data_IF_497021488834
#
_entry.id   IF_497021488834
#
_cell.length_a   1.000
_cell.length_b   1.000
_cell.length_c   1.000
_cell.angle_alpha   90.00
_cell.angle_beta   90.00
_cell.angle_gamma   90.00
#
_symmetry.space_group_name_H-M   'P 1'
#
loop_
_entity.id
_entity.type
_entity.pdbx_description
1 polymer ?
2 branched ?
3 non-polymer ?
4 non-polymer ?
5 non-polymer ?
6 water ?
#
# COMPACT_ATOMS: atom_id res chain seq x y z
N UNK A 4 -3.35 12.94 -15.67
CA UNK A 4 -2.03 13.47 -15.97
C UNK A 4 -0.91 12.59 -15.41
N UNK A 5 -1.03 12.06 -14.20
CA UNK A 5 0.07 11.30 -13.59
C UNK A 5 0.40 10.05 -14.40
N UNK A 6 -0.60 9.22 -14.64
CA UNK A 6 -0.37 7.97 -15.35
C UNK A 6 -0.07 8.23 -16.82
N UNK A 7 -0.67 9.24 -17.43
CA UNK A 7 -0.31 9.56 -18.81
C UNK A 7 1.15 9.95 -18.91
N UNK A 8 1.64 10.74 -17.96
CA UNK A 8 3.01 11.20 -18.00
C UNK A 8 4.02 10.13 -17.66
N UNK A 9 3.78 9.35 -16.59
CA UNK A 9 4.75 8.36 -16.13
C UNK A 9 4.58 7.02 -16.79
N UNK A 10 3.32 6.67 -17.11
CA UNK A 10 3.01 5.48 -17.82
C UNK A 10 3.46 4.22 -17.11
N UNK A 11 4.04 3.32 -17.85
CA UNK A 11 4.45 2.05 -17.37
C UNK A 11 5.56 2.19 -16.33
N UNK A 12 5.30 1.70 -15.12
CA UNK A 12 6.31 1.69 -14.08
C UNK A 12 7.12 0.44 -14.16
N UNK A 13 8.40 0.53 -13.78
CA UNK A 13 9.24 -0.65 -13.70
C UNK A 13 10.32 -0.41 -12.64
N UNK A 14 11.06 -1.48 -12.36
CA UNK A 14 12.20 -1.39 -11.46
C UNK A 14 13.49 -1.42 -12.26
N UNK A 15 14.34 -0.44 -12.04
CA UNK A 15 15.65 -0.38 -12.66
C UNK A 15 16.68 -0.15 -11.58
N UNK A 16 17.62 -1.08 -11.45
CA UNK A 16 18.66 -0.97 -10.43
C UNK A 16 18.09 -0.67 -9.05
N UNK A 17 17.02 -1.37 -8.71
CA UNK A 17 16.46 -1.28 -7.38
C UNK A 17 15.59 -0.07 -7.12
N UNK A 18 15.28 0.71 -8.16
CA UNK A 18 14.51 1.95 -8.04
C UNK A 18 13.25 1.86 -8.87
N UNK A 19 12.16 2.42 -8.33
CA UNK A 19 10.95 2.62 -9.13
C UNK A 19 11.19 3.75 -10.11
N UNK A 20 10.97 3.44 -11.39
CA UNK A 20 11.14 4.40 -12.48
C UNK A 20 9.90 4.38 -13.37
N UNK A 21 9.76 5.48 -14.12
CA UNK A 21 8.72 5.58 -15.12
C UNK A 21 9.20 5.03 -16.47
N UNK A 22 8.34 5.16 -17.48
CA UNK A 22 8.60 4.53 -18.77
C UNK A 22 9.72 5.16 -19.56
N UNK A 23 10.18 6.31 -19.11
CA UNK A 23 11.34 6.97 -19.68
C UNK A 23 12.56 6.85 -18.79
N UNK A 24 12.48 5.99 -17.79
CA UNK A 24 13.62 5.66 -16.96
C UNK A 24 13.90 6.61 -15.84
N UNK A 25 13.02 7.56 -15.58
CA UNK A 25 13.21 8.53 -14.52
C UNK A 25 12.64 8.03 -13.21
N UNK A 26 13.35 8.28 -12.11
CA UNK A 26 12.81 7.91 -10.80
C UNK A 26 11.47 8.59 -10.61
N UNK A 27 10.53 7.86 -10.01
CA UNK A 27 9.34 8.49 -9.59
C UNK A 27 8.92 7.97 -8.23
N UNK A 28 8.35 8.86 -7.46
CA UNK A 28 7.91 8.56 -6.10
C UNK A 28 6.40 8.74 -6.02
N UNK A 29 5.72 7.68 -5.66
CA UNK A 29 4.29 7.73 -5.43
C UNK A 29 4.04 8.06 -3.96
N UNK A 30 3.02 8.90 -3.71
CA UNK A 30 2.60 9.25 -2.37
C UNK A 30 1.11 9.30 -2.36
N UNK A 31 0.46 8.58 -1.46
CA UNK A 31 -0.99 8.55 -1.40
C UNK A 31 -1.53 7.98 -0.13
N UNK A 32 -2.81 7.61 -0.20
CA UNK A 32 -3.55 7.09 0.91
C UNK A 32 -3.95 5.65 0.71
N UNK A 33 -3.99 4.93 1.82
CA UNK A 33 -4.68 3.66 1.91
C UNK A 33 -6.06 3.83 2.50
N UNK A 34 -7.00 3.06 1.98
CA UNK A 34 -8.23 2.84 2.68
C UNK A 34 -7.92 2.13 4.00
N UNK A 35 -8.89 2.15 4.92
CA UNK A 35 -8.92 1.18 6.01
C UNK A 35 -9.55 -0.08 5.45
N UNK A 36 -9.93 -1.03 6.29
CA UNK A 36 -10.48 -2.23 5.74
C UNK A 36 -11.76 -1.98 4.95
N UNK A 37 -11.85 -2.53 3.74
CA UNK A 37 -12.99 -2.30 2.88
C UNK A 37 -14.28 -2.87 3.44
N UNK A 38 -14.19 -3.84 4.33
CA UNK A 38 -15.35 -4.43 4.96
C UNK A 38 -15.91 -3.56 6.08
N UNK A 39 -15.16 -2.56 6.52
CA UNK A 39 -15.56 -1.70 7.64
C UNK A 39 -15.81 -0.26 7.23
N UNK A 40 -14.98 0.27 6.32
CA UNK A 40 -14.99 1.69 5.98
C UNK A 40 -14.95 1.88 4.46
N UNK A 41 -15.61 0.99 3.74
CA UNK A 41 -15.64 1.06 2.31
C UNK A 41 -16.35 2.25 1.73
N UNK A 42 -17.17 2.93 2.53
CA UNK A 42 -17.87 4.11 2.02
C UNK A 42 -16.95 5.23 1.66
N UNK A 43 -15.72 5.24 2.21
CA UNK A 43 -14.75 6.26 1.91
C UNK A 43 -14.02 6.02 0.60
N UNK A 44 -14.28 4.89 -0.06
CA UNK A 44 -13.61 4.54 -1.32
C UNK A 44 -14.59 4.69 -2.45
N UNK A 45 -14.42 5.75 -3.24
CA UNK A 45 -15.32 6.04 -4.34
C UNK A 45 -14.63 7.07 -5.22
N UNK A 46 -15.11 7.22 -6.45
CA UNK A 46 -14.54 8.17 -7.39
C UNK A 46 -14.46 9.56 -6.79
N UNK A 47 -15.54 10.04 -6.15
CA UNK A 47 -15.52 11.42 -5.68
C UNK A 47 -14.50 11.65 -4.58
N UNK A 48 -14.38 10.76 -3.62
CA UNK A 48 -13.39 10.93 -2.59
C UNK A 48 -11.97 10.83 -3.15
N UNK A 49 -11.75 9.91 -4.09
CA UNK A 49 -10.44 9.74 -4.70
C UNK A 49 -10.08 10.96 -5.53
N UNK A 50 -11.08 11.54 -6.21
CA UNK A 50 -10.84 12.74 -6.99
C UNK A 50 -10.46 13.90 -6.07
N UNK A 51 -11.14 14.03 -4.94
CA UNK A 51 -10.80 15.06 -3.96
C UNK A 51 -9.39 14.85 -3.41
N UNK A 52 -9.03 13.61 -3.09
CA UNK A 52 -7.65 13.34 -2.68
C UNK A 52 -6.66 13.73 -3.76
N UNK A 53 -6.96 13.39 -5.02
CA UNK A 53 -6.05 13.75 -6.09
C UNK A 53 -5.90 15.27 -6.18
N UNK A 54 -7.03 15.98 -6.20
CA UNK A 54 -7.02 17.40 -6.51
C UNK A 54 -6.62 18.28 -5.34
N UNK A 55 -7.09 17.95 -4.15
CA UNK A 55 -6.85 18.76 -2.96
C UNK A 55 -5.60 18.30 -2.19
N UNK A 56 -5.35 17.00 -2.10
CA UNK A 56 -4.13 16.52 -1.41
C UNK A 56 -2.96 16.32 -2.34
N UNK A 57 -3.21 16.08 -3.62
CA UNK A 57 -2.15 15.75 -4.55
C UNK A 57 -1.75 14.29 -4.61
N UNK A 58 -2.61 13.38 -4.17
CA UNK A 58 -2.22 11.97 -4.24
C UNK A 58 -1.96 11.56 -5.66
N UNK A 59 -1.06 10.58 -5.84
CA UNK A 59 -0.85 9.96 -7.14
C UNK A 59 -0.94 8.44 -7.10
N UNK A 60 -1.38 7.91 -5.97
CA UNK A 60 -1.64 6.48 -5.80
C UNK A 60 -2.69 6.34 -4.71
N UNK A 61 -3.51 5.30 -4.83
CA UNK A 61 -4.50 4.95 -3.82
C UNK A 61 -4.41 3.47 -3.57
N UNK A 62 -4.42 3.05 -2.29
CA UNK A 62 -4.31 1.66 -1.92
C UNK A 62 -5.65 1.16 -1.39
N UNK A 63 -6.16 0.10 -2.02
CA UNK A 63 -7.41 -0.52 -1.64
C UNK A 63 -7.10 -1.73 -0.75
N UNK A 64 -7.32 -1.58 0.56
CA UNK A 64 -6.92 -2.55 1.58
C UNK A 64 -8.03 -3.56 1.78
N UNK A 65 -7.98 -4.65 1.02
CA UNK A 65 -8.99 -5.68 1.06
C UNK A 65 -8.55 -6.75 2.06
N UNK A 66 -8.95 -6.58 3.33
CA UNK A 66 -8.73 -7.64 4.32
C UNK A 66 -9.25 -8.93 3.75
N UNK A 67 -8.52 -10.00 4.03
CA UNK A 67 -8.93 -11.35 3.71
C UNK A 67 -9.76 -11.97 4.84
N UNK A 68 -9.27 -11.87 6.06
CA UNK A 68 -9.95 -12.30 7.25
C UNK A 68 -10.62 -11.11 7.95
N UNK A 69 -11.01 -11.27 9.21
CA UNK A 69 -11.62 -10.18 9.98
C UNK A 69 -12.87 -9.63 9.27
N UNK A 70 -13.65 -10.53 8.71
CA UNK A 70 -14.88 -10.13 8.02
C UNK A 70 -14.68 -9.68 6.61
N UNK A 71 -13.45 -9.82 6.10
CA UNK A 71 -13.09 -9.46 4.75
C UNK A 71 -13.45 -10.51 3.71
N UNK A 72 -12.64 -10.57 2.65
CA UNK A 72 -12.95 -11.28 1.42
C UNK A 72 -13.29 -12.76 1.61
N UNK A 73 -12.57 -13.46 2.48
CA UNK A 73 -12.84 -14.88 2.69
C UNK A 73 -14.24 -15.08 3.29
N UNK A 74 -14.62 -14.23 4.22
CA UNK A 74 -15.91 -14.26 4.91
C UNK A 74 -17.04 -13.76 4.01
N UNK A 75 -16.77 -12.73 3.23
CA UNK A 75 -17.78 -12.11 2.37
C UNK A 75 -17.03 -11.53 1.18
N UNK A 76 -17.14 -12.18 0.01
CA UNK A 76 -16.26 -11.81 -1.09
C UNK A 76 -16.72 -10.58 -1.83
N UNK A 77 -17.87 -10.02 -1.44
CA UNK A 77 -18.39 -8.87 -2.14
C UNK A 77 -17.43 -7.69 -2.11
N UNK A 78 -16.52 -7.65 -1.14
CA UNK A 78 -15.65 -6.62 -1.06
C UNK A 78 -14.66 -6.54 -2.29
N UNK A 79 -14.51 -7.64 -3.04
CA UNK A 79 -13.74 -7.56 -4.28
C UNK A 79 -14.33 -6.54 -5.26
N UNK A 80 -15.65 -6.36 -5.22
CA UNK A 80 -16.27 -5.38 -6.13
C UNK A 80 -15.91 -3.97 -5.74
N UNK A 81 -15.65 -3.71 -4.46
CA UNK A 81 -15.19 -2.40 -4.03
C UNK A 81 -13.74 -2.18 -4.51
N UNK A 82 -12.90 -3.24 -4.51
CA UNK A 82 -11.57 -3.10 -5.11
C UNK A 82 -11.72 -2.70 -6.59
N UNK A 83 -12.60 -3.37 -7.32
CA UNK A 83 -12.83 -3.02 -8.73
C UNK A 83 -13.27 -1.57 -8.86
N UNK A 84 -14.18 -1.11 -8.01
CA UNK A 84 -14.58 0.29 -8.04
C UNK A 84 -13.40 1.23 -7.87
N UNK A 85 -12.52 0.90 -6.92
CA UNK A 85 -11.34 1.72 -6.69
C UNK A 85 -10.41 1.73 -7.88
N UNK A 86 -10.18 0.57 -8.49
CA UNK A 86 -9.32 0.48 -9.65
C UNK A 86 -9.88 1.30 -10.80
N UNK A 87 -11.17 1.16 -11.04
CA UNK A 87 -11.82 1.92 -12.11
C UNK A 87 -11.72 3.42 -11.86
N UNK A 88 -11.90 3.85 -10.62
CA UNK A 88 -11.75 5.25 -10.28
C UNK A 88 -10.33 5.72 -10.55
N UNK A 89 -9.33 4.94 -10.16
CA UNK A 89 -7.95 5.32 -10.41
C UNK A 89 -7.67 5.46 -11.90
N UNK A 90 -8.19 4.52 -12.69
CA UNK A 90 -8.06 4.62 -14.14
C UNK A 90 -8.70 5.91 -14.66
N UNK A 91 -9.90 6.22 -14.19
CA UNK A 91 -10.59 7.42 -14.64
C UNK A 91 -9.90 8.69 -14.21
N UNK A 92 -9.24 8.65 -13.04
CA UNK A 92 -8.56 9.78 -12.47
C UNK A 92 -7.10 9.89 -12.89
N UNK A 93 -6.61 8.88 -13.61
CA UNK A 93 -5.26 8.85 -14.09
C UNK A 93 -4.22 8.86 -12.95
N UNK A 94 -4.49 8.03 -11.92
CA UNK A 94 -3.55 7.78 -10.85
C UNK A 94 -3.29 6.29 -10.73
N UNK A 95 -2.26 5.94 -9.96
CA UNK A 95 -1.93 4.54 -9.73
C UNK A 95 -2.81 3.97 -8.61
N UNK A 96 -2.92 2.64 -8.57
CA UNK A 96 -3.75 1.97 -7.60
C UNK A 96 -3.08 0.70 -7.16
N UNK A 97 -3.07 0.48 -5.85
CA UNK A 97 -2.55 -0.74 -5.26
C UNK A 97 -3.72 -1.64 -4.86
N UNK A 98 -3.72 -2.87 -5.38
CA UNK A 98 -4.67 -3.90 -5.01
C UNK A 98 -4.03 -4.71 -3.89
N UNK A 99 -4.51 -4.55 -2.65
CA UNK A 99 -3.85 -5.12 -1.47
C UNK A 99 -4.65 -6.29 -0.90
N UNK A 100 -4.09 -7.49 -1.06
CA UNK A 100 -4.56 -8.72 -0.42
C UNK A 100 -4.10 -8.65 1.04
N UNK A 101 -5.00 -8.15 1.89
CA UNK A 101 -4.61 -7.57 3.16
C UNK A 101 -4.68 -8.60 4.29
N UNK A 102 -3.69 -9.50 4.27
CA UNK A 102 -3.55 -10.50 5.33
C UNK A 102 -3.10 -9.81 6.60
N UNK A 103 -3.52 -10.38 7.74
CA UNK A 103 -3.10 -9.85 9.04
C UNK A 103 -3.26 -10.95 10.09
N UNK A 104 -4.49 -11.19 10.56
CA UNK A 104 -4.70 -12.27 11.53
C UNK A 104 -4.41 -13.63 10.94
N UNK A 105 -4.72 -13.76 9.65
CA UNK A 105 -4.31 -14.86 8.83
C UNK A 105 -2.86 -14.62 8.45
N UNK A 106 -1.98 -14.95 9.39
CA UNK A 106 -0.66 -14.35 9.47
C UNK A 106 0.34 -14.97 8.49
N UNK A 107 0.03 -16.17 8.02
CA UNK A 107 0.81 -16.85 7.00
C UNK A 107 0.08 -16.67 5.69
N UNK A 108 0.73 -16.11 4.65
CA UNK A 108 0.02 -15.92 3.37
C UNK A 108 -0.39 -17.24 2.74
N UNK A 109 0.20 -18.35 3.16
CA UNK A 109 -0.19 -19.63 2.63
C UNK A 109 -1.57 -20.08 3.06
N UNK A 110 -2.14 -19.53 4.12
CA UNK A 110 -3.43 -19.98 4.63
C UNK A 110 -4.49 -19.87 3.53
N UNK A 111 -4.55 -18.73 2.85
CA UNK A 111 -5.55 -18.48 1.81
C UNK A 111 -4.90 -18.37 0.43
N UNK A 112 -3.83 -19.13 0.20
CA UNK A 112 -3.13 -19.01 -1.08
C UNK A 112 -3.99 -19.43 -2.26
N UNK A 113 -4.86 -20.43 -2.13
CA UNK A 113 -5.66 -20.82 -3.27
C UNK A 113 -6.59 -19.68 -3.68
N UNK A 114 -7.22 -19.08 -2.68
CA UNK A 114 -8.10 -17.95 -2.92
C UNK A 114 -7.32 -16.76 -3.46
N UNK A 115 -6.10 -16.54 -2.97
CA UNK A 115 -5.28 -15.45 -3.47
C UNK A 115 -4.96 -15.62 -4.94
N UNK A 116 -4.60 -16.84 -5.33
CA UNK A 116 -4.29 -17.11 -6.72
C UNK A 116 -5.50 -16.80 -7.59
N UNK A 117 -6.67 -17.28 -7.20
CA UNK A 117 -7.94 -17.03 -7.91
C UNK A 117 -8.18 -15.55 -8.04
N UNK A 118 -8.06 -14.83 -6.94
CA UNK A 118 -8.34 -13.41 -6.90
C UNK A 118 -7.38 -12.64 -7.81
N UNK A 119 -6.09 -12.93 -7.71
CA UNK A 119 -5.13 -12.23 -8.55
C UNK A 119 -5.24 -12.64 -10.00
N UNK A 120 -5.64 -13.86 -10.30
CA UNK A 120 -5.95 -14.21 -11.68
C UNK A 120 -7.04 -13.29 -12.23
N UNK A 121 -8.13 -13.16 -11.46
CA UNK A 121 -9.25 -12.33 -11.89
C UNK A 121 -8.83 -10.88 -12.07
N UNK A 122 -8.12 -10.32 -11.09
CA UNK A 122 -7.77 -8.90 -11.15
C UNK A 122 -6.80 -8.62 -12.28
N UNK A 123 -5.82 -9.50 -12.48
CA UNK A 123 -4.86 -9.28 -13.55
C UNK A 123 -5.47 -9.54 -14.93
N UNK A 124 -6.45 -10.43 -15.03
CA UNK A 124 -7.17 -10.58 -16.29
C UNK A 124 -7.95 -9.31 -16.61
N UNK A 125 -8.61 -8.73 -15.64
CA UNK A 125 -9.41 -7.55 -15.86
C UNK A 125 -8.56 -6.34 -16.17
N UNK A 126 -7.48 -6.14 -15.43
CA UNK A 126 -6.78 -4.87 -15.42
C UNK A 126 -5.35 -4.93 -15.91
N UNK A 127 -4.93 -6.11 -16.39
CA UNK A 127 -3.54 -6.30 -16.75
C UNK A 127 -3.04 -5.55 -17.94
N UNK A 128 -3.92 -4.89 -18.70
CA UNK A 128 -3.47 -4.02 -19.78
C UNK A 128 -3.67 -2.54 -19.48
N UNK A 129 -3.67 -2.19 -18.19
CA UNK A 129 -3.58 -0.81 -17.73
C UNK A 129 -2.29 -0.63 -16.96
N UNK A 130 -1.61 0.50 -17.09
CA UNK A 130 -0.37 0.73 -16.35
C UNK A 130 -0.61 1.17 -14.90
N UNK A 131 -1.88 1.38 -14.53
CA UNK A 131 -2.17 1.96 -13.21
C UNK A 131 -1.95 0.97 -12.07
N UNK A 132 -2.05 -0.31 -12.36
CA UNK A 132 -2.21 -1.34 -11.36
C UNK A 132 -0.88 -1.76 -10.74
N UNK A 133 -0.86 -1.86 -9.42
CA UNK A 133 0.24 -2.41 -8.62
C UNK A 133 -0.41 -3.49 -7.76
N UNK A 134 0.14 -4.70 -7.77
CA UNK A 134 -0.43 -5.82 -7.01
C UNK A 134 0.33 -6.00 -5.70
N UNK A 135 -0.36 -5.97 -4.57
CA UNK A 135 0.27 -6.18 -3.26
C UNK A 135 -0.29 -7.48 -2.72
N UNK A 136 0.52 -8.55 -2.83
CA UNK A 136 0.01 -9.90 -2.71
C UNK A 136 -0.10 -10.44 -1.29
N UNK A 137 0.46 -9.74 -0.29
CA UNK A 137 0.34 -10.19 1.11
C UNK A 137 0.76 -9.06 2.04
N UNK A 138 -0.22 -8.26 2.49
CA UNK A 138 0.03 -7.07 3.31
C UNK A 138 1.14 -7.28 4.35
N UNK A 139 0.86 -8.09 5.37
CA UNK A 139 1.72 -8.21 6.56
C UNK A 139 1.79 -9.66 7.03
N UNK A 140 2.63 -10.48 6.38
CA UNK A 140 3.06 -11.73 7.01
C UNK A 140 3.56 -11.41 8.43
N UNK A 141 3.25 -12.28 9.39
CA UNK A 141 3.70 -12.06 10.75
C UNK A 141 3.72 -13.38 11.51
N UNK A 142 4.40 -13.36 12.64
CA UNK A 142 4.60 -14.50 13.48
C UNK A 142 5.96 -15.12 13.32
N UNK A 143 6.49 -15.70 14.39
CA UNK A 143 7.84 -16.31 14.30
C UNK A 143 7.87 -17.56 13.44
N UNK A 144 6.70 -18.14 13.20
CA UNK A 144 6.52 -19.31 12.36
C UNK A 144 6.34 -18.96 10.87
N UNK A 145 6.48 -17.70 10.50
CA UNK A 145 6.33 -17.26 9.14
C UNK A 145 7.61 -16.55 8.74
N UNK A 146 8.41 -17.21 7.92
CA UNK A 146 9.65 -16.63 7.49
C UNK A 146 9.68 -16.42 5.98
N UNK A 147 10.59 -15.55 5.56
CA UNK A 147 10.78 -15.31 4.14
C UNK A 147 11.06 -16.59 3.37
N UNK A 148 12.07 -17.33 3.79
CA UNK A 148 12.49 -18.48 3.00
C UNK A 148 11.53 -19.63 3.05
N UNK A 149 10.87 -19.84 4.16
CA UNK A 149 10.00 -21.00 4.33
C UNK A 149 8.56 -20.79 3.89
N UNK A 150 8.06 -19.59 4.08
CA UNK A 150 6.65 -19.29 3.85
C UNK A 150 6.42 -18.23 2.77
N UNK A 151 7.06 -17.08 2.89
CA UNK A 151 6.63 -15.94 2.09
C UNK A 151 7.14 -16.05 0.65
N UNK A 152 8.43 -16.34 0.49
CA UNK A 152 9.00 -16.45 -0.86
C UNK A 152 8.29 -17.54 -1.66
N UNK A 153 8.08 -18.74 -1.09
CA UNK A 153 7.43 -19.71 -1.96
C UNK A 153 5.96 -19.36 -2.23
N UNK A 154 5.26 -18.69 -1.31
CA UNK A 154 3.93 -18.14 -1.63
C UNK A 154 4.00 -17.21 -2.83
N UNK A 155 4.94 -16.28 -2.79
CA UNK A 155 5.10 -15.32 -3.90
C UNK A 155 5.40 -16.06 -5.20
N UNK A 156 6.17 -17.14 -5.14
CA UNK A 156 6.53 -17.89 -6.33
C UNK A 156 5.40 -18.73 -6.85
N UNK A 157 4.27 -18.85 -6.14
CA UNK A 157 3.02 -19.38 -6.66
C UNK A 157 2.11 -18.30 -7.21
N UNK A 158 2.03 -17.15 -6.56
CA UNK A 158 1.09 -16.12 -6.97
C UNK A 158 1.62 -15.29 -8.14
N UNK A 159 2.90 -14.95 -8.13
CA UNK A 159 3.49 -14.15 -9.18
C UNK A 159 3.26 -14.77 -10.57
N UNK A 160 3.47 -16.07 -10.76
CA UNK A 160 3.24 -16.57 -12.13
C UNK A 160 1.78 -16.46 -12.58
N UNK A 161 0.83 -16.56 -11.67
CA UNK A 161 -0.58 -16.36 -12.01
C UNK A 161 -0.77 -14.94 -12.57
N UNK A 162 -0.24 -13.94 -11.88
CA UNK A 162 -0.33 -12.57 -12.35
C UNK A 162 0.39 -12.42 -13.68
N UNK A 163 1.61 -12.93 -13.76
CA UNK A 163 2.46 -12.71 -14.93
C UNK A 163 1.89 -13.34 -16.18
N UNK A 164 1.07 -14.37 -16.05
CA UNK A 164 0.40 -14.95 -17.20
C UNK A 164 -0.57 -13.97 -17.85
N UNK A 165 -1.06 -13.00 -17.08
CA UNK A 165 -1.99 -11.99 -17.58
C UNK A 165 -1.41 -10.59 -17.69
N UNK A 166 -0.31 -10.32 -17.00
CA UNK A 166 0.22 -8.97 -16.83
C UNK A 166 1.71 -9.13 -16.63
N UNK A 167 2.48 -8.99 -17.71
CA UNK A 167 3.87 -9.50 -17.58
C UNK A 167 4.80 -8.58 -16.84
N UNK A 168 4.43 -7.38 -16.50
CA UNK A 168 5.44 -6.51 -15.92
C UNK A 168 4.89 -5.33 -15.08
N UNK A 169 3.58 -5.21 -14.77
CA UNK A 169 3.23 -4.23 -13.73
C UNK A 169 3.89 -4.65 -12.40
N UNK A 170 4.07 -3.65 -11.54
CA UNK A 170 4.76 -3.85 -10.27
C UNK A 170 3.98 -4.80 -9.37
N UNK A 171 4.72 -5.68 -8.68
CA UNK A 171 4.19 -6.55 -7.63
C UNK A 171 4.97 -6.23 -6.35
N UNK A 172 4.23 -5.88 -5.29
CA UNK A 172 4.78 -5.64 -3.97
C UNK A 172 4.55 -6.91 -3.13
N UNK A 173 5.63 -7.42 -2.53
CA UNK A 173 5.59 -8.64 -1.72
C UNK A 173 5.90 -8.31 -0.26
N UNK A 174 4.98 -8.70 0.61
CA UNK A 174 5.15 -8.48 2.04
C UNK A 174 6.35 -9.22 2.57
N UNK A 175 6.83 -8.73 3.71
CA UNK A 175 7.99 -9.30 4.37
C UNK A 175 7.63 -9.72 5.79
N UNK A 176 8.53 -10.45 6.44
CA UNK A 176 8.23 -10.99 7.76
C UNK A 176 8.10 -9.92 8.81
N UNK A 177 7.53 -10.35 9.95
CA UNK A 177 7.42 -9.48 11.11
C UNK A 177 6.62 -8.21 10.78
N UNK A 178 5.43 -8.42 10.22
CA UNK A 178 4.52 -7.32 9.83
C UNK A 178 5.20 -6.41 8.80
N UNK A 179 5.79 -7.03 7.78
CA UNK A 179 6.45 -6.30 6.70
C UNK A 179 7.50 -5.36 7.22
N UNK A 180 8.31 -5.86 8.16
CA UNK A 180 9.50 -5.15 8.58
C UNK A 180 10.81 -5.82 8.16
N UNK A 181 10.79 -7.12 7.92
CA UNK A 181 12.03 -7.89 7.76
C UNK A 181 12.50 -7.87 6.29
N UNK A 182 12.85 -6.67 5.88
CA UNK A 182 13.40 -6.47 4.54
C UNK A 182 14.82 -7.04 4.43
N UNK A 183 15.54 -7.18 5.54
CA UNK A 183 16.89 -7.71 5.48
C UNK A 183 16.89 -9.13 4.92
N UNK A 184 16.02 -10.00 5.42
CA UNK A 184 16.04 -11.37 4.94
C UNK A 184 15.57 -11.46 3.50
N UNK A 185 14.56 -10.68 3.11
CA UNK A 185 14.12 -10.68 1.73
C UNK A 185 15.22 -10.22 0.80
N UNK A 186 15.93 -9.17 1.20
CA UNK A 186 16.96 -8.60 0.34
C UNK A 186 18.14 -9.55 0.14
N UNK A 187 18.35 -10.43 1.09
CA UNK A 187 19.40 -11.45 0.99
C UNK A 187 18.98 -12.67 0.19
N UNK A 188 17.70 -12.75 -0.19
CA UNK A 188 17.15 -13.94 -0.85
C UNK A 188 16.03 -13.52 -1.78
N UNK A 189 16.40 -12.69 -2.75
CA UNK A 189 15.42 -11.98 -3.56
C UNK A 189 14.71 -12.91 -4.54
N UNK A 190 13.48 -12.54 -4.87
CA UNK A 190 12.72 -13.15 -5.95
C UNK A 190 13.35 -12.85 -7.31
N UNK A 191 13.02 -13.71 -8.27
CA UNK A 191 13.56 -13.58 -9.62
C UNK A 191 12.91 -12.45 -10.44
N UNK A 192 11.62 -12.21 -10.24
CA UNK A 192 10.93 -11.30 -11.15
C UNK A 192 11.53 -9.92 -11.07
N UNK A 193 11.81 -9.28 -12.22
CA UNK A 193 12.51 -7.99 -12.19
C UNK A 193 11.65 -6.82 -11.79
N UNK A 194 10.34 -6.97 -11.71
CA UNK A 194 9.46 -5.87 -11.37
C UNK A 194 8.75 -6.12 -10.04
N UNK A 195 9.49 -6.68 -9.11
CA UNK A 195 9.07 -6.89 -7.75
C UNK A 195 9.67 -5.84 -6.84
N UNK A 196 8.89 -5.50 -5.81
CA UNK A 196 9.34 -4.69 -4.71
C UNK A 196 8.96 -5.38 -3.42
N UNK A 197 9.68 -5.10 -2.34
CA UNK A 197 9.36 -5.67 -1.03
C UNK A 197 8.71 -4.60 -0.19
N UNK A 198 7.66 -4.98 0.52
CA UNK A 198 6.97 -4.05 1.41
C UNK A 198 7.77 -3.80 2.67
N UNK A 199 7.75 -2.55 3.11
CA UNK A 199 8.23 -2.15 4.41
C UNK A 199 7.17 -1.25 5.02
N UNK A 200 6.75 -1.56 6.26
CA UNK A 200 5.73 -0.79 6.97
C UNK A 200 6.30 -0.26 8.26
N UNK A 201 5.98 0.98 8.59
CA UNK A 201 6.40 1.58 9.87
C UNK A 201 5.28 2.38 10.48
N UNK A 202 5.43 2.57 11.80
CA UNK A 202 4.54 3.40 12.60
C UNK A 202 5.40 4.35 13.40
N UNK A 203 5.08 5.64 13.34
CA UNK A 203 5.92 6.67 13.92
C UNK A 203 5.98 6.63 15.45
N UNK A 204 5.08 5.90 16.10
CA UNK A 204 5.20 5.69 17.54
C UNK A 204 6.32 4.76 17.96
N UNK A 205 6.98 4.10 17.00
CA UNK A 205 8.16 3.31 17.27
C UNK A 205 9.39 4.10 16.94
N UNK A 206 10.40 4.11 17.82
CA UNK A 206 11.65 4.75 17.51
C UNK A 206 12.29 4.05 16.31
N UNK A 207 12.58 4.79 15.24
CA UNK A 207 12.83 4.19 13.94
C UNK A 207 14.23 4.15 13.44
N UNK A 208 15.25 4.47 14.22
CA UNK A 208 16.57 4.64 13.63
C UNK A 208 17.14 3.35 13.07
N UNK A 209 17.01 2.24 13.79
CA UNK A 209 17.52 1.01 13.27
C UNK A 209 16.71 0.51 12.09
N UNK A 210 15.39 0.74 12.13
CA UNK A 210 14.53 0.35 11.00
C UNK A 210 14.95 1.09 9.72
N UNK A 211 15.28 2.36 9.83
CA UNK A 211 15.82 3.09 8.68
C UNK A 211 17.11 2.45 8.20
N UNK A 212 18.01 2.10 9.12
CA UNK A 212 19.26 1.49 8.73
C UNK A 212 19.02 0.14 8.04
N UNK A 213 18.02 -0.62 8.44
CA UNK A 213 17.72 -1.88 7.81
C UNK A 213 17.13 -1.69 6.42
N UNK A 214 16.32 -0.66 6.24
CA UNK A 214 15.86 -0.33 4.88
C UNK A 214 17.07 -0.02 4.02
N UNK A 215 18.01 0.79 4.51
CA UNK A 215 19.22 1.07 3.75
C UNK A 215 20.01 -0.19 3.43
N UNK A 216 20.12 -1.13 4.37
CA UNK A 216 20.77 -2.39 4.08
C UNK A 216 20.09 -3.08 2.89
N UNK A 217 18.78 -3.15 2.91
CA UNK A 217 18.05 -3.82 1.85
C UNK A 217 18.27 -3.14 0.51
N UNK A 218 18.18 -1.83 0.49
CA UNK A 218 18.44 -1.06 -0.72
C UNK A 218 19.83 -1.34 -1.24
N UNK A 219 20.81 -1.47 -0.34
CA UNK A 219 22.20 -1.73 -0.73
C UNK A 219 22.39 -3.11 -1.33
N UNK A 220 21.43 -4.03 -1.20
CA UNK A 220 21.47 -5.33 -1.86
C UNK A 220 20.78 -5.28 -3.22
N UNK A 221 20.35 -4.09 -3.65
CA UNK A 221 19.66 -3.97 -4.92
C UNK A 221 18.19 -4.29 -4.85
N UNK A 222 17.63 -4.52 -3.66
CA UNK A 222 16.19 -4.74 -3.52
C UNK A 222 15.46 -3.42 -3.60
N UNK A 223 14.31 -3.42 -4.29
CA UNK A 223 13.44 -2.25 -4.31
C UNK A 223 12.43 -2.35 -3.17
N UNK A 224 12.15 -1.24 -2.53
CA UNK A 224 11.28 -1.20 -1.35
C UNK A 224 10.14 -0.22 -1.63
N UNK A 225 8.91 -0.65 -1.35
CA UNK A 225 7.73 0.23 -1.38
C UNK A 225 7.18 0.29 0.04
N UNK A 226 7.02 1.49 0.58
CA UNK A 226 6.46 1.65 1.94
C UNK A 226 4.94 1.65 1.76
N UNK A 227 4.37 0.46 1.55
CA UNK A 227 2.99 0.38 1.12
C UNK A 227 2.01 0.68 2.23
N UNK A 228 2.49 0.82 3.47
CA UNK A 228 1.65 1.27 4.57
C UNK A 228 2.53 1.86 5.64
N UNK A 229 2.14 3.02 6.16
CA UNK A 229 2.78 3.58 7.34
C UNK A 229 1.74 4.45 8.06
N UNK A 230 1.97 4.66 9.34
CA UNK A 230 1.12 5.55 10.10
C UNK A 230 1.86 6.50 10.99
N UNK A 231 1.14 7.55 11.37
CA UNK A 231 1.65 8.54 12.32
C UNK A 231 1.48 8.10 13.79
N UNK A 232 0.76 7.03 14.01
CA UNK A 232 0.40 6.50 15.33
C UNK A 232 1.41 5.47 15.83
N UNK A 233 1.10 4.88 16.97
CA UNK A 233 1.75 3.66 17.39
C UNK A 233 1.35 2.50 16.47
N UNK A 234 2.04 1.37 16.63
CA UNK A 234 1.92 0.22 15.74
C UNK A 234 0.56 -0.41 15.72
N UNK A 235 -0.26 -0.13 16.71
CA UNK A 235 -1.64 -0.58 16.75
C UNK A 235 -2.60 0.18 15.83
N UNK A 236 -2.15 1.30 15.28
CA UNK A 236 -3.02 2.21 14.58
C UNK A 236 -3.60 3.30 15.46
N UNK A 237 -3.33 3.22 16.76
CA UNK A 237 -3.82 4.17 17.75
C UNK A 237 -2.68 4.66 18.63
N UNK A 238 -2.98 5.24 19.80
CA UNK A 238 -1.93 5.48 20.81
C UNK A 238 -1.20 6.81 20.69
N UNK A 239 -1.86 7.76 20.05
CA UNK A 239 -1.35 9.09 19.89
C UNK A 239 -0.75 9.26 18.52
N UNK A 240 -0.33 10.48 18.30
CA UNK A 240 0.23 10.95 17.08
C UNK A 240 1.73 11.26 17.34
N UNK A 241 2.63 10.95 16.41
CA UNK A 241 4.07 11.08 16.61
C UNK A 241 4.66 11.81 15.44
N UNK A 242 4.33 13.09 15.31
CA UNK A 242 4.68 13.81 14.11
C UNK A 242 6.16 14.10 13.96
N UNK A 243 6.91 14.21 15.06
CA UNK A 243 8.34 14.41 14.93
C UNK A 243 8.99 13.21 14.23
N UNK A 244 8.71 12.02 14.70
CA UNK A 244 9.29 10.82 14.10
C UNK A 244 8.71 10.62 12.71
N UNK A 245 7.43 10.94 12.50
CA UNK A 245 6.87 10.84 11.16
C UNK A 245 7.66 11.69 10.17
N UNK A 246 7.99 12.91 10.56
CA UNK A 246 8.75 13.78 9.67
C UNK A 246 10.12 13.21 9.37
N UNK A 247 10.79 12.61 10.35
CA UNK A 247 12.09 11.97 10.09
C UNK A 247 11.92 10.91 9.01
N UNK A 248 10.88 10.09 9.12
CA UNK A 248 10.61 9.09 8.10
C UNK A 248 10.26 9.69 6.74
N UNK A 249 9.46 10.75 6.71
CA UNK A 249 9.12 11.42 5.45
C UNK A 249 10.39 11.85 4.74
N UNK A 250 11.30 12.48 5.48
CA UNK A 250 12.52 12.98 4.88
C UNK A 250 13.40 11.82 4.39
N UNK A 251 13.50 10.77 5.17
CA UNK A 251 14.21 9.57 4.79
C UNK A 251 13.67 8.99 3.49
N UNK A 252 12.35 8.86 3.38
CA UNK A 252 11.75 8.32 2.18
C UNK A 252 12.03 9.20 0.97
N UNK A 253 11.97 10.52 1.11
CA UNK A 253 12.29 11.38 0.00
C UNK A 253 13.72 11.21 -0.45
N UNK A 254 14.65 11.12 0.48
CA UNK A 254 16.07 10.96 0.13
C UNK A 254 16.35 9.65 -0.57
N UNK A 255 15.58 8.61 -0.25
CA UNK A 255 15.75 7.28 -0.81
C UNK A 255 14.78 6.91 -1.97
N UNK A 256 14.03 7.86 -2.53
CA UNK A 256 13.07 7.53 -3.61
C UNK A 256 12.09 6.44 -3.25
N UNK A 257 11.58 6.52 -1.99
CA UNK A 257 10.67 5.50 -1.54
C UNK A 257 9.24 5.97 -1.64
N UNK A 258 8.44 5.24 -2.40
CA UNK A 258 7.02 5.48 -2.52
C UNK A 258 6.29 5.04 -1.26
N UNK A 259 5.11 5.61 -1.02
CA UNK A 259 4.39 5.32 0.18
C UNK A 259 2.91 5.55 0.08
N UNK A 260 2.19 4.82 0.95
CA UNK A 260 0.76 5.03 1.19
C UNK A 260 0.53 5.08 2.72
N UNK A 261 -0.20 6.11 3.16
CA UNK A 261 -0.50 6.31 4.56
C UNK A 261 -1.79 5.61 4.98
N UNK A 262 -1.74 5.02 6.18
CA UNK A 262 -2.86 4.39 6.83
C UNK A 262 -3.48 5.39 7.80
N UNK A 263 -4.75 5.78 7.69
CA UNK A 263 -5.69 5.32 6.67
C UNK A 263 -6.81 6.34 6.52
N UNK A 264 -7.57 6.16 5.44
CA UNK A 264 -8.67 7.04 5.09
C UNK A 264 -9.97 6.54 5.72
N UNK A 265 -10.20 7.00 6.96
CA UNK A 265 -11.41 6.66 7.69
C UNK A 265 -11.64 7.74 8.75
N UNK A 266 -12.87 7.76 9.25
CA UNK A 266 -13.27 8.59 10.38
C UNK A 266 -13.18 7.92 11.73
N UNK A 267 -12.67 6.69 11.77
CA UNK A 267 -12.55 5.97 13.03
C UNK A 267 -11.82 6.79 14.05
N UNK A 268 -12.23 6.71 15.31
CA UNK A 268 -11.58 7.42 16.40
C UNK A 268 -10.32 6.67 16.85
N UNK A 269 -9.31 6.68 16.00
CA UNK A 269 -7.98 6.18 16.33
C UNK A 269 -6.98 7.16 15.76
N UNK A 270 -5.77 7.22 16.38
CA UNK A 270 -4.86 8.29 15.96
C UNK A 270 -4.41 8.26 14.50
N UNK A 271 -4.31 7.08 13.91
CA UNK A 271 -3.85 7.02 12.52
C UNK A 271 -4.92 7.43 11.51
N UNK A 272 -6.18 7.49 11.91
CA UNK A 272 -7.24 7.83 10.97
C UNK A 272 -7.06 9.24 10.46
N UNK A 273 -7.27 9.47 9.16
CA UNK A 273 -7.05 10.78 8.56
C UNK A 273 -8.19 11.76 8.77
N UNK A 274 -9.39 11.27 9.07
CA UNK A 274 -10.60 12.08 9.03
C UNK A 274 -11.27 12.13 10.41
N UNK A 275 -11.98 13.23 10.66
CA UNK A 275 -12.77 13.37 11.86
C UNK A 275 -14.09 12.69 11.72
N UNK A 276 -14.72 12.38 12.86
CA UNK A 276 -16.11 12.00 12.84
C UNK A 276 -16.89 13.07 12.14
N UNK A 277 -17.78 12.65 11.26
CA UNK A 277 -18.55 13.58 10.45
C UNK A 277 -17.91 13.99 9.12
N UNK A 278 -16.71 13.52 8.83
CA UNK A 278 -16.21 13.78 7.47
C UNK A 278 -17.06 13.10 6.37
N UNK A 279 -17.32 13.84 5.31
CA UNK A 279 -18.17 13.33 4.22
C UNK A 279 -17.44 12.21 3.48
N UNK A 280 -18.06 11.06 3.25
CA UNK A 280 -17.32 9.99 2.59
C UNK A 280 -17.02 10.23 1.12
N UNK A 281 -17.56 11.31 0.54
CA UNK A 281 -17.32 11.66 -0.85
C UNK A 281 -16.35 12.83 -1.01
N UNK A 282 -15.68 13.26 0.06
CA UNK A 282 -14.66 14.27 -0.03
C UNK A 282 -15.12 15.65 0.36
N UNK A 283 -14.30 16.63 0.01
CA UNK A 283 -14.60 18.02 0.23
C UNK A 283 -14.24 18.54 1.59
N UNK A 284 -13.34 17.85 2.29
CA UNK A 284 -13.07 18.08 3.73
C UNK A 284 -12.33 19.36 4.03
N UNK A 285 -13.01 20.14 4.88
CA UNK A 285 -12.51 21.33 5.56
C UNK A 285 -11.35 20.94 6.46
N UNK A 286 -10.58 21.94 6.88
CA UNK A 286 -9.55 21.74 7.85
C UNK A 286 -10.09 21.07 9.11
N UNK A 287 -11.28 21.47 9.55
CA UNK A 287 -11.83 20.96 10.77
C UNK A 287 -12.21 19.51 10.68
N UNK A 288 -12.40 19.02 9.44
CA UNK A 288 -12.80 17.66 9.21
C UNK A 288 -11.65 16.69 8.99
N UNK A 289 -10.43 17.20 9.00
CA UNK A 289 -9.22 16.37 9.00
C UNK A 289 -8.75 16.19 10.43
N UNK A 290 -8.29 14.99 10.73
CA UNK A 290 -7.73 14.71 12.03
C UNK A 290 -6.31 15.28 12.11
N UNK A 291 -5.72 15.22 13.31
CA UNK A 291 -4.32 15.56 13.46
C UNK A 291 -3.43 14.85 12.41
N UNK A 292 -3.63 13.55 12.29
CA UNK A 292 -2.87 12.76 11.33
C UNK A 292 -3.15 13.22 9.88
N UNK A 293 -4.43 13.34 9.53
CA UNK A 293 -4.77 13.71 8.17
C UNK A 293 -4.24 15.05 7.74
N UNK A 294 -4.27 16.01 8.66
CA UNK A 294 -3.76 17.32 8.37
C UNK A 294 -2.29 17.25 7.98
N UNK A 295 -1.52 16.48 8.75
CA UNK A 295 -0.11 16.30 8.49
C UNK A 295 0.14 15.60 7.16
N UNK A 296 -0.54 14.49 6.93
CA UNK A 296 -0.30 13.71 5.73
C UNK A 296 -0.66 14.54 4.48
N UNK A 297 -1.79 15.24 4.54
CA UNK A 297 -2.17 16.12 3.45
C UNK A 297 -1.08 17.13 3.18
N UNK A 298 -0.54 17.76 4.23
CA UNK A 298 0.53 18.74 4.05
C UNK A 298 1.73 18.10 3.40
N UNK A 299 2.09 16.88 3.80
CA UNK A 299 3.25 16.23 3.22
C UNK A 299 3.05 16.01 1.73
N UNK A 300 1.88 15.55 1.33
CA UNK A 300 1.65 15.29 -0.09
C UNK A 300 1.55 16.62 -0.86
N UNK A 301 0.92 17.64 -0.32
CA UNK A 301 0.83 18.93 -1.03
C UNK A 301 2.22 19.57 -1.22
N UNK A 302 3.10 19.42 -0.22
CA UNK A 302 4.50 19.90 -0.27
C UNK A 302 5.26 19.25 -1.40
N UNK A 303 4.90 18.00 -1.71
CA UNK A 303 5.65 17.18 -2.65
C UNK A 303 5.47 17.67 -4.07
X LIG B 1 -6.36 -0.53 12.27
X LIG B 1 -7.30 -0.84 13.42
X LIG B 1 -7.83 -2.27 13.27
X LIG B 1 -6.62 -3.20 13.23
X LIG B 1 -6.95 -4.66 13.13
X LIG B 1 -5.26 -1.58 12.18
X LIG B 1 -5.78 0.75 12.40
X LIG B 1 -8.38 0.07 13.44
X LIG B 1 -8.66 -2.58 14.38
X LIG B 1 -5.83 -2.87 12.09
X LIG B 1 -7.66 -4.90 11.92
X LIG B 2 -10.44 -3.79 15.35
X LIG B 2 -11.84 -4.34 15.14
X LIG B 2 -12.74 -3.33 14.46
X LIG B 2 -12.06 -2.77 13.23
X LIG B 2 -12.86 -1.69 12.54
X LIG B 2 -9.90 -3.20 14.06
X LIG B 2 -9.55 -4.80 15.82
X LIG B 2 -12.35 -4.74 16.39
X LIG B 2 -13.96 -3.94 14.10
X LIG B 2 -10.78 -2.23 13.56
X LIG B 2 -13.04 -0.61 13.43
X LIG C 1 14.34 -17.52 -6.78
X LIG C 1 13.85 -18.65 -6.25
X LIG C 1 15.83 -17.65 -6.85
X LIG C 1 16.34 -17.78 -5.54
X LIG C 1 16.37 -16.42 -7.57
X LIG C 1 17.78 -16.40 -7.48
X LIG D 1 14.57 -18.37 6.65
X LIG D 1 13.45 -19.25 6.58
X LIG D 1 14.54 -17.06 5.84
X LIG D 1 13.26 -16.76 5.40
X LIG D 1 15.53 -17.01 4.67
X LIG D 1 15.93 -18.31 4.27
X LIG E 1 -10.37 14.99 -14.88
X LIG E 1 -10.48 15.88 -13.74
X LIG E 1 -11.62 14.92 -15.62
X LIG E 1 -10.05 13.65 -14.36
X LIG E 1 -9.30 15.43 -15.77
X LIG F 1 -1.97 -0.73 12.40
X LIG F 1 -2.16 -1.24 10.99
X LIG F 1 -3.40 -2.12 10.81
X LIG F 1 -3.39 -2.65 9.37
X LIG F 1 -2.06 -3.33 9.10
X LIG F 1 -1.93 -1.81 13.33
X LIG F 1 -0.98 -2.00 10.72
X LIG F 1 -4.56 -1.35 11.02
X LIG F 1 -4.40 -3.63 9.16
X LIG F 1 -0.97 -2.41 9.35
#
# INVERSE_FOLDING_TARGET
>A
DNDSVVEEHGQLSISNGELVNERGEQVQLKGMSSHGLQWYGQFVNYESMKWLRDDWGINVFRAAMYTSSGGYIDDPSVKEKVKEAVEAAIDLDIYVIIDWHILSDNDPNIYKEEAKDFFDEMSELYGDYPNVIYEIANEPNGSDVTWGNQIKPYAEEVIPIIRNNDPNNIIIVGTGTWSQDVHHAADNQLADPNVMYAFHFYAGTHGQNLRDQVDYALDQGAAIFVSEWGTSAATGDGGVFLDEAQVWIDFMDERNLSWANWSLTHKDESSAALMPGANPTGGWTEAELSPSGTFVREKIRES
>B hetero
1 BGC C2 C3 C4 C5 C6 C1 O2 O3 O4 O5 O6
2 BGC C2 C3 C4 C5 C6 C1 O2 O3 O4 O5 O6
>C hetero
1 GOL C1 O1 C2 O2 C3 O3
>D hetero
1 GOL C1 O1 C2 O2 C3 O3
>E hetero
1 SO4 S O1 O2 O3 O4
>F hetero
1 OXZ C6 C5 C4 C3 C2 O6 O5 O4 O3 N1
#
